data_IF_707250052811
#
_entry.id   IF_707250052811
#
_cell.length_a   1.000
_cell.length_b   1.000
_cell.length_c   1.000
_cell.angle_alpha   90.00
_cell.angle_beta   90.00
_cell.angle_gamma   90.00
#
_symmetry.space_group_name_H-M   'P 1'
#
loop_
_entity.id
_entity.type
_entity.pdbx_description
1 polymer ?
#
# COMPACT_ATOMS: atom_id res chain seq x y z
N UNK A 1 -1.16 0.62 19.91
CA UNK A 1 -2.71 -0.07 19.18
C UNK A 1 -2.07 0.54 17.79
N UNK A 2 -1.60 -0.08 16.64
CA UNK A 2 -1.11 0.50 15.69
C UNK A 2 -2.43 0.43 14.77
N UNK A 3 -3.07 1.35 14.29
CA UNK A 3 -3.68 1.99 13.67
C UNK A 3 -3.33 1.91 12.20
N UNK A 4 -3.52 0.47 11.43
CA UNK A 4 -3.78 0.45 10.16
C UNK A 4 -5.17 0.04 9.11
N UNK A 5 -5.28 0.99 8.81
CA UNK A 5 -6.91 0.96 8.36
C UNK A 5 -7.37 -0.02 7.09
N UNK A 6 -7.76 -1.00 7.22
CA UNK A 6 -8.58 -2.47 6.77
C UNK A 6 -9.78 -1.39 6.01
N UNK A 7 -9.82 -0.81 4.73
CA UNK A 7 -10.82 -0.80 4.07
C UNK A 7 -11.54 -1.85 3.24
N UNK A 8 -12.72 -1.54 2.69
CA UNK A 8 -13.50 -2.14 1.48
C UNK A 8 -13.77 -0.81 0.84
N UNK A 9 -13.82 -0.59 -0.62
CA UNK A 9 -14.51 0.33 -1.43
C UNK A 9 -15.99 0.19 -1.49
N UNK A 10 -16.53 0.78 -0.57
CA UNK A 10 -17.59 1.49 0.29
C UNK A 10 -17.97 2.77 -0.23
N UNK A 11 -17.12 3.71 -0.25
CA UNK A 11 -18.08 4.76 -0.43
C UNK A 11 -16.87 5.51 -1.70
N UNK A 12 -17.67 5.40 -3.05
CA UNK A 12 -17.30 6.09 -4.55
C UNK A 12 -16.77 6.95 -4.23
N UNK A 13 -16.33 7.47 -3.16
CA UNK A 13 -15.75 9.00 -3.27
C UNK A 13 -14.42 8.90 -2.74
N UNK A 14 -14.37 7.91 -1.70
CA UNK A 14 -12.91 7.37 -1.46
C UNK A 14 -11.62 7.96 -2.58
N UNK A 15 -10.90 8.43 -1.74
CA UNK A 15 -9.54 8.45 -3.24
C UNK A 15 -9.02 7.65 -2.92
N UNK A 16 -8.75 6.48 -2.17
CA UNK A 16 -8.61 5.50 -1.77
C UNK A 16 -8.31 4.40 -2.63
N UNK A 17 -9.69 4.36 -3.37
CA UNK A 17 -10.58 3.58 -4.51
C UNK A 17 -10.47 3.66 -5.74
N UNK A 18 -9.45 4.65 -6.32
CA UNK A 18 -9.60 5.22 -7.53
C UNK A 18 -7.94 4.81 -7.59
N UNK A 19 -7.47 3.70 -8.89
CA UNK A 19 -6.56 3.31 -8.92
C UNK A 19 -6.75 3.60 -10.78
N UNK A 20 -5.31 3.52 -11.16
CA UNK A 20 -5.30 3.74 -12.77
C UNK A 20 -6.43 4.74 -13.87
N UNK A 21 -7.29 5.48 -13.00
CA UNK A 21 -8.10 6.59 -13.82
C UNK A 21 -9.49 5.44 -13.52
N UNK A 22 -9.84 4.50 -12.91
CA UNK A 22 -10.78 3.64 -12.28
C UNK A 22 -10.86 4.07 -10.98
N UNK A 23 -11.90 4.02 -11.04
CA UNK A 23 -12.68 4.53 -9.52
C UNK A 23 -13.30 3.14 -9.17
N UNK A 24 -13.16 2.28 -7.90
CA UNK A 24 -13.55 1.29 -7.41
C UNK A 24 -14.60 1.33 -6.29
N UNK A 25 -15.75 0.48 -6.61
CA UNK A 25 -16.66 0.90 -5.28
C UNK A 25 -17.60 -0.89 -5.47
N UNK A 26 -18.81 -0.93 -4.82
CA UNK A 26 -19.02 -2.09 -4.28
C UNK A 26 -20.10 -2.71 -5.81
N UNK A 27 -20.03 -1.61 -6.96
CA UNK A 27 -20.40 -2.33 -8.34
C UNK A 27 -19.72 -2.79 -9.06
N UNK A 28 -18.47 -2.89 -9.05
CA UNK A 28 -17.06 -3.26 -10.10
C UNK A 28 -16.03 -3.25 -9.26
N UNK A 29 -15.81 -3.87 -7.62
CA UNK A 29 -14.69 -4.25 -7.33
C UNK A 29 -15.34 -6.24 -7.50
N UNK A 30 -14.36 -6.52 -7.62
CA UNK A 30 -14.05 -8.02 -8.15
C UNK A 30 -14.35 -8.79 -6.76
N UNK A 31 -14.96 -9.61 -6.17
CA UNK A 31 -14.92 -10.08 -4.93
C UNK A 31 -15.31 -9.60 -3.87
N UNK A 32 -15.87 -8.39 -4.13
CA UNK A 32 -16.46 -6.94 -2.96
C UNK A 32 -17.10 -8.04 -2.04
N UNK A 33 -16.88 -7.86 -0.77
CA UNK A 33 -17.93 -8.50 0.54
C UNK A 33 -17.38 -9.72 0.46
N UNK A 34 -16.34 -10.33 0.06
CA UNK A 34 -15.82 -11.92 0.53
C UNK A 34 -14.16 -11.74 1.35
N UNK A 35 -14.33 -12.38 2.60
CA UNK A 35 -13.96 -12.12 4.19
C UNK A 35 -14.76 -11.79 5.35
N UNK A 36 -13.70 -12.09 6.21
CA UNK A 36 -14.29 -11.99 7.65
C UNK A 36 -13.61 -10.85 8.11
N UNK A 37 -12.03 -10.20 7.27
CA UNK A 37 -11.24 -9.40 7.93
C UNK A 37 -11.35 -7.83 7.57
N UNK A 38 -12.39 -7.37 8.51
CA UNK A 38 -12.83 -6.00 8.32
C UNK A 38 -12.23 -4.92 9.13
N UNK A 39 -12.01 -5.40 10.27
CA UNK A 39 -10.96 -4.67 11.09
C UNK A 39 -9.87 -5.35 11.27
N UNK A 40 -8.83 -4.19 12.17
CA UNK A 40 -7.40 -4.53 12.87
C UNK A 40 -7.94 -4.75 14.02
N UNK A 41 -8.05 -6.25 14.30
CA UNK A 41 -8.25 -6.99 15.86
C UNK A 41 -6.88 -7.42 16.34
N UNK A 42 -6.66 -7.68 17.43
CA UNK A 42 -5.51 -8.03 18.07
C UNK A 42 -5.42 -9.04 17.80
N UNK A 43 -5.80 -10.13 17.82
CA UNK A 43 -6.33 -11.75 17.37
C UNK A 43 -6.70 -12.04 16.29
N UNK A 44 -7.34 -11.27 15.44
CA UNK A 44 -7.48 -11.19 13.95
C UNK A 44 -6.93 -10.40 12.89
N UNK A 45 -6.10 -10.48 12.28
CA UNK A 45 -5.28 -9.65 11.58
C UNK A 45 -5.81 -10.53 10.11
N UNK A 46 -5.85 -9.44 9.10
CA UNK A 46 -5.97 -9.90 7.48
C UNK A 46 -6.45 -9.01 6.45
N UNK A 47 -6.44 -9.06 5.41
CA UNK A 47 -7.00 -8.44 4.57
C UNK A 47 -7.68 -9.28 3.33
N UNK A 48 -9.46 -9.15 3.58
CA UNK A 48 -10.48 -9.34 3.02
C UNK A 48 -9.97 -9.64 1.32
N UNK A 49 -10.92 -10.53 0.81
CA UNK A 49 -10.43 -10.54 -0.99
C UNK A 49 -11.77 -9.33 -1.23
N UNK A 50 -11.04 -8.19 -2.19
CA UNK A 50 -11.54 -7.21 -2.13
C UNK A 50 -11.80 -6.29 -1.30
N UNK A 51 -11.02 -6.46 0.06
CA UNK A 51 -10.37 -5.74 0.87
C UNK A 51 -9.29 -4.87 0.16
N UNK A 52 -8.78 -3.33 1.03
CA UNK A 52 -7.48 -2.82 0.63
C UNK A 52 -6.71 -2.80 2.25
N UNK A 53 -5.76 -2.48 2.47
CA UNK A 53 -5.26 -2.15 3.61
C UNK A 53 -4.47 -0.73 3.47
N UNK A 54 -4.35 0.27 4.51
CA UNK A 54 -3.54 1.33 3.78
C UNK A 54 -3.32 2.40 5.06
N UNK A 55 -1.79 2.57 4.74
CA UNK A 55 -1.17 3.09 5.81
C UNK A 55 -0.64 4.69 5.28
N UNK A 56 -1.59 5.82 6.15
CA UNK A 56 -0.78 7.01 6.21
C UNK A 56 0.05 7.78 6.36
N UNK A 57 0.78 8.91 5.29
CA UNK A 57 1.53 9.65 5.61
C UNK A 57 2.27 9.61 7.31
N UNK A 58 1.49 9.73 7.40
CA UNK A 58 1.50 10.54 9.41
C UNK A 58 1.90 9.61 9.98
N UNK A 59 2.04 8.38 9.74
CA UNK A 59 2.55 6.77 10.27
C UNK A 59 4.14 6.40 10.42
N UNK A 60 4.74 6.52 11.93
CA UNK A 60 6.28 6.19 12.10
C UNK A 60 6.30 5.13 10.84
N UNK A 61 7.72 4.96 9.92
CA UNK A 61 8.09 4.07 9.38
C UNK A 61 7.69 4.47 7.54
N UNK A 62 6.85 5.12 7.74
CA UNK A 62 6.05 5.33 6.29
C UNK A 62 6.76 6.45 5.36
N UNK A 63 8.42 6.35 5.46
CA UNK A 63 9.31 7.01 5.34
C UNK A 63 10.92 6.53 4.91
N UNK A 64 11.94 6.79 3.79
CA UNK A 64 13.36 6.45 4.00
C UNK A 64 13.85 7.22 3.95
N UNK A 65 15.01 6.75 5.18
CA UNK A 65 15.49 7.70 5.77
C UNK A 65 16.88 8.05 4.76
N UNK A 66 17.35 8.98 4.26
CA UNK A 66 18.07 8.91 2.46
C UNK A 66 19.49 8.86 3.65
N UNK A 67 20.42 8.18 3.05
CA UNK A 67 21.78 8.61 3.54
C UNK A 67 22.54 10.21 3.45
N UNK A 68 23.33 10.66 4.60
CA UNK A 68 23.60 12.40 4.34
C UNK A 68 24.44 12.28 3.42
N UNK A 69 24.99 11.32 2.14
CA UNK A 69 25.96 11.92 1.48
C UNK A 69 25.64 11.49 0.47
N UNK A 70 23.89 11.31 0.00
CA UNK A 70 23.26 11.16 -1.34
C UNK A 70 23.63 11.86 -1.76
N UNK A 71 24.36 11.89 -3.12
CA UNK A 71 23.95 12.66 -4.63
C UNK A 71 23.30 13.10 -4.81
N UNK A 72 23.17 14.44 -5.53
CA UNK A 72 22.06 14.31 -6.33
C UNK A 72 21.41 13.38 -7.64
N UNK A 73 20.77 13.17 -7.98
CA UNK A 73 20.47 12.07 -9.34
C UNK A 73 19.16 11.76 -9.27
N UNK A 74 18.94 10.88 -10.50
CA UNK A 74 18.12 10.07 -10.39
C UNK A 74 18.11 8.26 -9.88
N UNK A 75 17.04 8.12 -9.37
CA UNK A 75 17.09 6.94 -8.67
C UNK A 75 16.11 6.04 -8.86
N UNK A 76 15.70 4.95 -8.55
CA UNK A 76 14.66 4.10 -8.63
C UNK A 76 14.29 3.80 -7.12
N UNK A 77 13.11 4.36 -7.35
CA UNK A 77 12.16 4.23 -5.60
C UNK A 77 11.74 2.57 -5.91
N UNK A 78 11.81 1.94 -5.46
CA UNK A 78 11.00 0.58 -4.96
C UNK A 78 10.27 0.42 -4.09
N UNK A 79 9.28 -0.38 -4.15
CA UNK A 79 8.92 -0.81 -2.79
C UNK A 79 7.97 -2.40 -3.02
N UNK A 80 8.35 -3.22 -2.46
CA UNK A 80 7.94 -4.47 -2.73
C UNK A 80 6.98 -4.73 -1.26
N UNK A 81 6.17 -5.80 -1.67
CA UNK A 81 5.10 -6.56 -0.86
C UNK A 81 5.62 -7.95 -0.49
N UNK A 82 6.02 -8.75 0.55
CA UNK A 82 6.15 -9.67 1.11
C UNK A 82 7.50 -10.39 0.42
N UNK A 83 8.21 -9.16 0.84
CA UNK A 83 10.14 -9.63 -0.05
C UNK A 83 10.45 -10.98 0.74
N UNK A 84 10.20 -11.62 1.91
CA UNK A 84 10.65 -12.87 2.26
C UNK A 84 9.78 -14.19 1.94
N UNK A 85 8.87 -13.45 1.19
CA UNK A 85 7.49 -14.53 0.72
C UNK A 85 7.21 -15.25 2.17
N UNK A 86 6.44 -14.97 3.15
CA UNK A 86 5.75 -15.77 4.15
C UNK A 86 4.57 -15.89 4.00
N UNK A 87 4.20 -15.46 3.03
CA UNK A 87 2.26 -16.04 2.68
C UNK A 87 1.93 -16.01 1.38
N UNK A 88 1.71 -17.19 1.05
CA UNK A 88 1.30 -18.04 -0.17
C UNK A 88 0.22 -16.92 -0.63
N UNK A 89 0.77 -16.47 -2.32
CA UNK A 89 -0.30 -15.94 -2.65
C UNK A 89 -0.15 -16.43 -4.45
N UNK A 90 -1.33 -15.90 -4.99
CA UNK A 90 -2.03 -16.65 -6.03
C UNK A 90 -0.88 -16.02 -7.57
N UNK A 91 -0.47 -14.93 -7.39
CA UNK A 91 0.99 -13.99 -8.29
C UNK A 91 1.60 -13.48 -7.40
N UNK A 92 2.64 -13.42 -7.41
CA UNK A 92 3.88 -12.57 -6.98
C UNK A 92 4.51 -11.25 -7.55
N UNK A 93 4.77 -11.73 -9.32
CA UNK A 93 4.93 -10.71 -9.79
C UNK A 93 4.33 -9.32 -10.28
N UNK A 94 3.35 -9.15 -9.16
CA UNK A 94 3.09 -7.71 -9.15
C UNK A 94 3.00 -7.14 -7.61
N UNK A 95 3.71 -7.97 -6.67
CA UNK A 95 4.30 -7.16 -5.52
C UNK A 95 4.94 -5.79 -5.41
N UNK A 96 6.06 -6.06 -6.96
CA UNK A 96 6.72 -4.98 -7.06
C UNK A 96 6.60 -3.90 -7.36
N UNK A 97 6.20 -2.49 -7.07
CA UNK A 97 6.44 -1.21 -7.94
C UNK A 97 7.55 -0.52 -8.01
N UNK A 98 7.87 0.11 -9.35
CA UNK A 98 8.97 0.94 -9.02
C UNK A 98 9.11 1.93 -9.57
N UNK A 99 9.31 3.29 -9.42
CA UNK A 99 9.31 4.83 -9.82
C UNK A 99 10.89 4.94 -9.84
N UNK A 100 11.08 6.08 -11.44
CA UNK A 100 12.16 6.78 -11.34
C UNK A 100 11.77 8.19 -10.82
N UNK A 101 13.01 8.73 -9.73
CA UNK A 101 12.93 9.55 -8.85
C UNK A 101 14.00 10.30 -9.15
N UNK A 102 14.00 11.94 -9.14
CA UNK A 102 15.09 12.48 -9.18
C UNK A 102 15.49 13.15 -7.91
N UNK A 103 16.53 12.90 -7.17
CA UNK A 103 16.83 13.74 -5.70
C UNK A 103 17.42 14.90 -5.96
N UNK A 104 16.84 15.89 -5.33
CA UNK A 104 17.82 17.29 -5.35
C UNK A 104 18.75 17.01 -4.23
N UNK A 105 19.96 18.26 -4.70
CA UNK A 105 20.66 18.16 -3.49
C UNK A 105 20.49 18.45 -1.86
N UNK A 106 20.42 17.42 -0.77
CA UNK A 106 19.92 17.80 0.60
C UNK A 106 20.77 19.07 0.93
N UNK A 107 19.59 19.60 1.43
CA UNK A 107 20.15 21.02 2.39
C UNK A 107 20.86 20.16 3.68
N UNK A 108 22.08 20.75 4.26
CA UNK A 108 22.34 20.50 5.21
C UNK A 108 21.69 20.95 6.29
#
# INVERSE_FOLDING_TARGET
MVFFDTGICNNPFDSLCFTNGKNYSKGNLINYGFGEFTDCKFDHQGISVGGYDTYGYMYEGQYLKLPKRLKPGFYILEIEIDPEKKYLEADRTNNTFRKKVFISKQKK
#
